data_IF_069293450768
#
_entry.id   IF_069293450768
#
_cell.length_a   1.000
_cell.length_b   1.000
_cell.length_c   1.000
_cell.angle_alpha   90.00
_cell.angle_beta   90.00
_cell.angle_gamma   90.00
#
_symmetry.space_group_name_H-M   'P 1'
#
loop_
_entity.id
_entity.type
_entity.pdbx_description
1 polymer ?
#
# COMPACT_ATOMS: atom_id res chain seq x y z
N UNK A 1 -7.38 4.35 10.59
CA UNK A 1 -8.53 3.45 10.82
C UNK A 1 -7.49 1.69 10.72
N UNK A 2 -8.12 0.34 11.05
CA UNK A 2 -8.16 -0.63 10.79
C UNK A 2 -8.49 -0.90 9.16
N UNK A 3 -7.77 -1.38 8.48
CA UNK A 3 -8.09 -1.00 7.12
C UNK A 3 -7.89 -2.61 6.53
N UNK A 4 -7.06 -3.48 7.51
CA UNK A 4 -7.12 -5.36 6.89
C UNK A 4 -5.64 -5.67 7.82
N UNK A 5 -5.13 -6.88 7.19
CA UNK A 5 -4.25 -7.56 8.06
C UNK A 5 -3.45 -8.45 6.83
N UNK A 6 -2.12 -8.97 7.62
CA UNK A 6 -1.37 -10.07 6.95
C UNK A 6 -1.13 -11.25 8.06
N UNK A 7 -1.01 -12.08 7.18
CA UNK A 7 -0.73 -13.47 7.91
C UNK A 7 0.21 -14.70 7.07
N UNK A 8 0.65 -15.05 7.50
CA UNK A 8 1.33 -16.57 6.97
C UNK A 8 0.09 -17.58 6.92
N UNK A 9 0.28 -17.57 5.25
CA UNK A 9 -0.91 -18.97 4.23
C UNK A 9 -0.26 -19.84 3.67
N UNK A 10 -0.60 -21.06 3.85
CA UNK A 10 -0.29 -21.91 3.00
C UNK A 10 -0.80 -22.43 1.98
N UNK A 11 -0.83 -22.70 0.57
CA UNK A 11 -1.50 -23.50 -0.72
C UNK A 11 -0.84 -24.59 -0.66
N UNK A 12 -1.55 -25.54 -1.65
CA UNK A 12 -1.00 -26.25 -2.22
C UNK A 12 -0.59 -25.98 -3.84
N UNK A 13 0.45 -26.03 -4.27
CA UNK A 13 0.81 -25.95 -5.47
C UNK A 13 0.07 -27.33 -6.35
N UNK A 14 0.29 -26.82 -7.74
CA UNK A 14 0.24 -28.51 -8.87
C UNK A 14 1.08 -29.04 -8.79
N UNK A 15 2.22 -29.02 -8.21
CA UNK A 15 2.73 -30.51 -8.12
C UNK A 15 2.72 -31.00 -6.22
N UNK A 16 1.73 -30.32 -5.72
CA UNK A 16 1.20 -31.12 -3.96
C UNK A 16 2.34 -30.44 -2.91
N UNK A 17 3.07 -29.34 -3.52
CA UNK A 17 3.81 -29.14 -2.50
C UNK A 17 3.42 -27.77 -1.88
N UNK A 18 3.90 -27.80 -0.73
CA UNK A 18 2.86 -26.92 0.05
C UNK A 18 3.90 -25.24 0.12
N UNK A 19 3.42 -24.25 -0.47
CA UNK A 19 4.18 -23.14 -0.84
C UNK A 19 3.30 -22.02 0.61
N UNK A 20 4.65 -21.45 1.34
CA UNK A 20 4.08 -20.69 2.52
C UNK A 20 4.25 -19.43 1.93
N UNK A 21 3.20 -17.93 1.83
CA UNK A 21 3.70 -17.12 1.54
C UNK A 21 3.03 -16.19 3.04
N UNK A 22 3.03 -14.79 3.00
CA UNK A 22 2.62 -14.09 3.75
C UNK A 22 0.90 -13.14 2.83
N UNK A 23 0.37 -13.30 2.99
CA UNK A 23 -1.16 -13.30 2.00
C UNK A 23 -2.33 -12.91 3.28
N UNK A 24 -2.64 -11.53 2.55
CA UNK A 24 -3.47 -10.64 3.22
C UNK A 24 -4.53 -9.94 2.79
N UNK A 25 -5.78 -9.05 3.26
CA UNK A 25 -6.63 -8.28 2.74
C UNK A 25 -6.42 -7.10 2.89
N UNK A 26 -6.73 -6.01 2.31
CA UNK A 26 -6.64 -4.56 2.65
C UNK A 26 -8.30 -3.96 1.91
N UNK A 27 -8.48 -3.27 2.85
CA UNK A 27 -9.89 -3.18 2.74
C UNK A 27 -10.40 -1.69 3.23
N UNK A 28 -9.67 -0.84 1.84
CA UNK A 28 -10.01 0.83 2.08
C UNK A 28 -11.23 1.04 1.92
N UNK A 29 -11.72 2.13 2.11
CA UNK A 29 -13.06 2.85 2.21
C UNK A 29 -13.19 3.02 0.40
N UNK A 30 -13.94 2.92 -0.43
CA UNK A 30 -14.22 3.01 -2.04
C UNK A 30 -13.25 2.34 -2.33
N UNK A 31 -12.47 1.24 -2.12
CA UNK A 31 -11.99 0.85 -3.32
C UNK A 31 -12.73 -0.55 -2.87
N UNK A 32 -12.47 -1.42 -3.99
CA UNK A 32 -12.70 -3.40 -3.28
C UNK A 32 -11.71 -3.40 -3.05
N UNK A 33 -12.09 -4.65 -1.86
CA UNK A 33 -11.47 -5.40 -1.29
C UNK A 33 -9.86 -5.44 -1.69
N UNK A 34 -8.63 -5.66 -1.47
CA UNK A 34 -7.51 -6.35 -2.36
C UNK A 34 -7.30 -7.50 -1.59
N UNK A 35 -7.36 -8.32 -1.98
CA UNK A 35 -6.64 -9.84 -1.51
C UNK A 35 -5.21 -9.59 -2.07
N UNK A 36 -4.21 -9.63 -1.12
CA UNK A 36 -2.69 -9.55 -1.65
C UNK A 36 -1.38 -10.03 -0.80
N UNK A 37 -0.50 -10.36 -1.04
CA UNK A 37 0.45 -10.78 -0.82
C UNK A 37 1.56 -10.05 -0.82
N UNK A 38 2.62 -10.09 0.45
CA UNK A 38 3.89 -9.80 0.45
C UNK A 38 5.34 -10.98 0.16
N UNK A 39 5.99 -10.16 -0.78
CA UNK A 39 7.23 -10.95 -1.20
C UNK A 39 8.32 -10.13 -0.66
N UNK A 40 9.12 -10.82 0.42
CA UNK A 40 10.43 -10.18 0.69
C UNK A 40 11.40 -9.98 -0.47
N UNK A 41 11.95 -8.83 -0.29
CA UNK A 41 13.36 -8.66 -1.20
C UNK A 41 14.33 -8.75 -0.63
N UNK A 42 15.18 -9.54 -1.67
CA UNK A 42 16.18 -10.44 -1.50
C UNK A 42 17.55 -9.69 -1.23
N UNK A 43 17.99 -9.97 0.21
CA UNK A 43 18.93 -9.29 0.67
C UNK A 43 20.29 -8.53 -0.26
N UNK A 44 20.60 -9.56 -1.55
CA UNK A 44 21.70 -8.79 -2.49
C UNK A 44 21.08 -7.59 -3.08
N UNK A 45 19.45 -7.98 -2.95
CA UNK A 45 18.94 -6.77 -4.03
C UNK A 45 19.20 -5.51 -2.92
N UNK A 46 18.45 -5.53 -1.55
CA UNK A 46 18.83 -4.47 -0.58
C UNK A 46 19.96 -3.85 -0.15
N UNK A 47 20.97 -4.59 -0.34
CA UNK A 47 22.48 -4.70 -0.04
C UNK A 47 22.69 -3.73 -1.55
N UNK A 48 22.09 -3.40 -2.52
CA UNK A 48 22.67 -2.93 -3.57
C UNK A 48 21.69 -1.19 -3.63
N UNK A 49 20.38 -1.29 -3.14
CA UNK A 49 19.53 -0.55 -3.06
C UNK A 49 19.12 -0.15 -1.66
N UNK A 50 19.98 0.79 -0.97
CA UNK A 50 19.17 0.71 0.36
C UNK A 50 17.33 1.66 0.56
N UNK A 51 17.24 2.16 -0.88
CA UNK A 51 15.66 2.41 -0.76
C UNK A 51 15.04 0.89 -1.41
N UNK A 52 15.23 0.44 -1.72
CA UNK A 52 13.77 -0.70 -2.16
C UNK A 52 13.06 -0.95 -0.75
N UNK A 53 11.77 -1.47 -1.39
CA UNK A 53 10.95 -1.83 -0.03
C UNK A 53 11.58 -3.23 0.36
N UNK A 54 10.98 -3.63 1.64
CA UNK A 54 11.38 -4.59 2.47
C UNK A 54 10.78 -6.41 1.56
N UNK A 55 9.27 -5.21 1.33
CA UNK A 55 8.47 -6.77 0.92
C UNK A 55 7.40 -5.53 -0.16
N UNK A 56 7.53 -6.51 -1.30
CA UNK A 56 7.23 -5.77 -2.41
C UNK A 56 5.31 -6.48 -2.80
N UNK A 57 4.52 -5.63 -2.76
CA UNK A 57 2.69 -5.81 -2.64
C UNK A 57 2.25 -6.81 -3.70
N UNK A 58 2.22 -7.86 -3.33
CA UNK A 58 1.84 -8.32 -5.18
C UNK A 58 0.00 -8.78 -4.93
N UNK A 59 -0.59 -8.42 -6.07
CA UNK A 59 -1.74 -8.85 -6.11
C UNK A 59 -2.14 -10.35 -6.33
N UNK A 60 -2.93 -10.87 -5.25
CA UNK A 60 -3.56 -11.85 -5.55
C UNK A 60 -4.10 -12.40 -6.66
N UNK A 61 -3.65 -13.42 -7.81
CA UNK A 61 -4.14 -13.81 -8.76
C UNK A 61 -4.84 -15.04 -8.06
N UNK A 62 -5.80 -15.35 -9.32
CA UNK A 62 -6.96 -16.82 -9.12
C UNK A 62 -5.92 -17.80 -9.95
N UNK A 63 -6.28 -18.72 -9.26
CA UNK A 63 -5.51 -20.18 -10.16
C UNK A 63 -6.00 -20.43 -11.87
N UNK A 64 -5.23 -20.63 -12.14
CA UNK A 64 -4.78 -20.33 -13.88
C UNK A 64 -4.86 -18.94 -14.47
N UNK A 65 -4.63 -17.79 -13.64
CA UNK A 65 -4.54 -16.25 -14.37
C UNK A 65 -3.53 -16.63 -14.84
N UNK A 66 -3.43 -16.28 -16.48
CA UNK A 66 -2.29 -16.46 -17.38
C UNK A 66 -1.16 -15.39 -17.26
N UNK A 67 -1.71 -13.85 -16.76
CA UNK A 67 -1.24 -12.81 -16.84
C UNK A 67 0.50 -13.20 -15.70
N UNK A 68 1.20 -12.55 -15.77
CA UNK A 68 2.40 -12.54 -15.23
C UNK A 68 2.21 -11.68 -13.51
N UNK A 69 2.79 -12.17 -12.21
CA UNK A 69 2.57 -11.55 -10.84
C UNK A 69 2.76 -10.26 -11.19
N UNK A 70 1.80 -9.51 -10.67
CA UNK A 70 1.73 -7.89 -10.54
C UNK A 70 1.95 -7.23 -9.19
N UNK A 71 2.91 -6.72 -9.27
CA UNK A 71 3.44 -5.78 -8.07
C UNK A 71 2.74 -4.42 -7.86
N UNK A 72 2.36 -4.44 -6.75
CA UNK A 72 0.93 -3.29 -6.68
C UNK A 72 1.60 -2.32 -5.66
N UNK A 73 2.75 -2.15 -5.21
CA UNK A 73 3.27 -1.21 -4.43
C UNK A 73 4.79 -2.24 -3.36
N UNK A 74 4.83 -1.18 -2.24
CA UNK A 74 5.90 -1.41 -1.40
C UNK A 74 5.53 -1.52 -0.05
N UNK A 75 6.35 -1.86 0.49
CA UNK A 75 6.72 -1.74 2.02
C UNK A 75 8.05 -1.56 2.69
N UNK A 76 8.53 -0.65 3.53
CA UNK A 76 9.91 0.07 3.94
C UNK A 76 9.97 -0.07 5.55
N UNK A 77 10.71 -0.22 6.14
CA UNK A 77 11.42 -0.04 7.23
C UNK A 77 10.58 1.71 7.32
N UNK A 78 10.23 2.01 9.02
CA UNK A 78 9.82 3.64 8.99
C UNK A 78 9.71 3.44 10.60
N UNK A 79 10.09 4.65 11.07
CA UNK A 79 9.99 5.21 12.66
C UNK A 79 8.91 6.25 12.76
N UNK A 80 8.27 6.49 13.39
CA UNK A 80 7.47 7.74 13.71
C UNK A 80 8.15 9.02 14.03
N UNK A 81 7.41 10.38 13.59
CA UNK A 81 8.18 11.26 14.07
C UNK A 81 9.61 11.46 15.41
N UNK A 82 8.29 10.70 16.63
CA UNK A 82 9.35 11.16 18.09
C UNK A 82 9.77 9.80 18.14
N UNK A 83 10.45 9.29 17.15
CA UNK A 83 11.72 8.19 17.19
C UNK A 83 11.19 6.68 17.88
N UNK A 84 9.99 7.10 19.15
CA UNK A 84 9.58 5.96 19.74
C UNK A 84 9.32 4.46 18.97
N UNK A 85 8.52 4.79 17.73
CA UNK A 85 7.60 3.56 17.24
C UNK A 85 7.93 3.31 15.80
N UNK A 86 8.77 1.93 16.20
CA UNK A 86 9.08 1.40 14.67
C UNK A 86 7.94 0.65 14.22
N UNK A 87 7.96 0.77 12.88
CA UNK A 87 6.37 0.54 11.82
C UNK A 87 6.79 0.01 10.40
N UNK A 88 5.82 0.12 9.30
CA UNK A 88 6.28 -0.44 8.14
C UNK A 88 5.09 0.46 7.73
N UNK A 89 5.82 1.92 6.62
CA UNK A 89 5.32 2.68 5.85
C UNK A 89 5.23 1.76 4.84
N UNK A 90 3.90 2.01 3.84
CA UNK A 90 3.92 1.19 2.39
C UNK A 90 2.85 2.49 2.15
N UNK A 91 3.07 2.06 -0.26
CA UNK A 91 1.19 2.16 -0.64
C UNK A 91 1.41 1.40 -1.39
N UNK A 92 0.01 1.27 -1.73
CA UNK A 92 -0.63 0.54 -3.16
C UNK A 92 -0.58 1.83 -4.40
N UNK A 93 -0.33 1.58 -5.69
CA UNK A 93 0.00 2.17 -6.58
C UNK A 93 -1.66 1.53 -7.30
N UNK A 94 -2.19 2.70 -7.67
CA UNK A 94 -3.97 2.77 -7.86
C UNK A 94 -4.15 3.94 -8.65
N UNK A 95 -4.72 3.64 -10.11
CA UNK A 95 -5.42 5.07 -10.80
C UNK A 95 -6.66 5.04 -9.93
N UNK A 96 -7.22 4.60 -9.14
CA UNK A 96 -8.79 4.96 -8.52
C UNK A 96 -8.55 5.98 -7.43
N UNK A 97 -7.52 6.75 -7.53
CA UNK A 97 -7.42 7.82 -6.20
C UNK A 97 -6.44 9.02 -6.98
N UNK A 98 -6.76 10.25 -6.37
CA UNK A 98 -6.19 11.03 -6.62
C UNK A 98 -4.52 10.77 -6.49
N UNK A 99 -3.64 11.72 -7.27
CA UNK A 99 -1.96 11.04 -7.07
C UNK A 99 -1.59 9.84 -6.89
N UNK A 100 -2.21 8.38 -7.60
CA UNK A 100 -1.91 7.25 -8.22
C UNK A 100 -1.51 6.56 -7.29
N UNK A 101 -1.96 6.89 -5.54
CA UNK A 101 -1.32 6.24 -4.50
C UNK A 101 -1.89 6.20 -2.90
N UNK A 102 -2.45 5.07 -2.48
CA UNK A 102 -3.01 4.55 -1.08
C UNK A 102 -1.72 4.47 -0.02
N UNK A 103 -1.57 4.94 0.77
CA UNK A 103 -0.30 5.07 1.83
C UNK A 103 -1.09 4.18 3.08
N UNK A 104 0.08 3.46 3.52
CA UNK A 104 -0.34 2.30 4.28
C UNK A 104 0.11 2.59 5.62
N UNK A 105 0.02 1.54 6.97
CA UNK A 105 1.42 1.50 7.92
C UNK A 105 0.26 0.34 8.52
N UNK A 106 1.55 -0.69 8.70
CA UNK A 106 1.85 -1.90 9.04
C UNK A 106 2.27 -1.95 10.68
N UNK A 107 1.57 -2.62 11.58
CA UNK A 107 2.20 -2.63 12.53
C UNK A 107 2.24 -4.35 12.83
N UNK A 108 2.80 -4.88 14.46
CA UNK A 108 2.88 -5.86 14.73
C UNK A 108 1.61 -5.97 15.22
N UNK A 109 0.92 -6.79 15.84
CA UNK A 109 -0.08 -7.24 16.29
C UNK A 109 -0.22 -6.96 17.95
N UNK A 110 -0.82 -6.18 18.72
CA UNK A 110 -0.37 -5.97 19.88
C UNK A 110 -0.98 -7.07 21.02
N UNK A 111 -2.33 -8.15 20.06
CA UNK A 111 -2.55 -9.42 20.69
C UNK A 111 -2.18 -10.61 19.43
N UNK A 112 -1.53 -11.99 20.75
CA UNK A 112 -1.27 -12.92 19.73
C UNK A 112 -2.84 -13.30 18.76
N UNK A 113 -3.21 -12.77 17.75
CA UNK A 113 -3.98 -13.27 17.09
C UNK A 113 -3.73 -14.04 15.97
N UNK A 114 -2.42 -14.39 15.84
CA UNK A 114 -1.72 -15.28 14.69
C UNK A 114 -1.76 -14.11 12.94
N UNK A 115 -1.53 -13.11 13.81
CA UNK A 115 -1.60 -12.26 12.35
C UNK A 115 0.03 -11.77 12.41
N UNK A 116 0.80 -11.44 11.25
CA UNK A 116 1.75 -10.61 11.19
C UNK A 116 1.92 -9.03 11.07
N UNK A 117 0.74 -9.30 10.78
CA UNK A 117 1.03 -7.59 10.58
C UNK A 117 -1.08 -7.21 10.61
N UNK A 118 -1.12 -6.06 10.92
CA UNK A 118 -2.24 -4.95 11.14
C UNK A 118 -2.44 -3.88 10.09
N UNK A 119 -2.82 -3.65 9.03
CA UNK A 119 -2.81 -2.95 8.06
C UNK A 119 -3.50 -1.86 8.95
N UNK A 120 -3.39 -0.40 8.79
CA UNK A 120 -4.01 0.78 8.96
C UNK A 120 -3.77 2.00 7.64
N UNK A 121 -4.94 2.50 7.27
CA UNK A 121 -5.36 4.17 6.85
C UNK A 121 -5.46 4.79 7.22
N UNK A 122 -5.00 6.07 6.74
CA UNK A 122 -5.80 7.10 7.32
C UNK A 122 -5.98 7.94 6.12
N UNK A 123 -7.52 8.90 5.71
CA UNK A 123 -7.16 9.65 5.29
C UNK A 123 -6.92 10.53 4.66
N UNK A 124 -6.20 10.80 3.30
CA UNK A 124 -4.98 12.50 3.29
C UNK A 124 -5.63 13.35 4.45
N UNK A 125 -4.68 14.32 4.73
CA UNK A 125 -5.55 15.26 5.54
C UNK A 125 -5.24 16.26 4.65
N UNK A 126 -6.44 16.86 4.46
CA UNK A 126 -6.70 18.31 3.35
C UNK A 126 -6.12 19.37 4.08
N UNK A 127 -4.71 19.14 3.15
CA UNK A 127 -4.29 20.43 2.76
C UNK A 127 -5.15 21.98 2.41
N UNK A 128 -5.31 22.60 3.73
CA UNK A 128 -5.96 24.01 3.31
C UNK A 128 -5.23 24.75 1.69
N UNK A 129 -4.14 24.49 1.35
CA UNK A 129 -3.90 25.12 0.05
C UNK A 129 -3.83 24.13 -1.16
N UNK A 130 -4.31 23.12 -0.70
CA UNK A 130 -4.91 22.18 -1.75
C UNK A 130 -6.30 22.44 -2.45
N UNK A 131 -6.34 23.56 -4.09
CA UNK A 131 -7.34 23.76 -4.69
C UNK A 131 -8.33 22.11 -4.97
N UNK A 132 -8.67 21.37 -3.82
CA UNK A 132 -10.01 20.68 -4.86
C UNK A 132 -10.71 21.26 -5.62
N UNK A 133 -10.57 21.28 -6.40
CA UNK A 133 -11.75 21.80 -8.04
C UNK A 133 -13.56 21.12 -6.98
N UNK A 134 -13.90 22.14 -6.39
CA UNK A 134 -15.47 21.61 -5.64
C UNK A 134 -16.26 21.44 -7.34
N UNK A 135 -16.83 20.48 -7.05
CA UNK A 135 -17.54 19.89 -8.52
C UNK A 135 -18.27 21.27 -8.88
N UNK A 136 -18.32 22.28 -8.99
CA UNK A 136 -19.51 23.37 -9.46
C UNK A 136 -19.94 22.52 -10.80
N UNK A 137 -21.42 23.02 -10.24
CA UNK A 137 -22.59 21.75 -10.62
C UNK A 137 -23.12 23.10 -11.81
N UNK A 138 -22.22 23.95 -12.48
CA UNK A 138 -22.34 24.88 -12.98
C UNK A 138 -21.05 24.73 -14.32
N UNK A 139 -21.25 23.73 -15.50
CA UNK A 139 -20.47 23.45 -16.60
C UNK A 139 -20.10 24.99 -17.13
N UNK A 140 -19.16 25.79 -16.85
CA UNK A 140 -18.68 26.74 -17.88
C UNK A 140 -17.41 26.40 -18.36
N UNK A 141 -17.43 26.50 -19.92
CA UNK A 141 -16.38 26.33 -21.06
C UNK A 141 -15.26 27.02 -20.55
N UNK A 142 -14.12 26.42 -20.47
CA UNK A 142 -12.93 27.42 -20.63
C UNK A 142 -12.07 27.45 -19.33
N UNK A 143 -11.19 26.72 -19.32
CA UNK A 143 -10.18 26.21 -18.32
C UNK A 143 -8.60 25.95 -18.43
N UNK A 144 -7.86 26.22 -19.23
CA UNK A 144 -6.37 25.63 -19.21
C UNK A 144 -5.93 25.71 -18.49
N UNK A 145 -5.60 24.18 -18.04
CA UNK A 145 -4.87 23.79 -16.64
C UNK A 145 -3.37 23.68 -17.22
N UNK A 146 -2.54 24.22 -16.47
CA UNK A 146 -0.84 24.06 -16.50
C UNK A 146 -0.73 23.19 -15.50
N UNK A 147 -0.07 22.30 -15.64
CA UNK A 147 -0.07 21.09 -15.15
C UNK A 147 1.68 20.85 -14.30
N UNK A 148 2.20 21.91 -14.04
CA UNK A 148 3.77 21.83 -13.68
C UNK A 148 3.78 22.71 -11.77
N UNK A 149 2.96 22.27 -10.67
CA UNK A 149 3.07 22.56 -9.82
C UNK A 149 2.50 21.60 -9.18
N UNK A 150 3.22 20.63 -8.68
CA UNK A 150 3.21 19.88 -7.71
C UNK A 150 4.49 19.64 -6.86
N UNK A 151 4.69 19.73 -5.76
CA UNK A 151 5.41 19.88 -4.98
C UNK A 151 5.93 18.55 -4.25
N UNK A 152 7.49 18.46 -4.12
CA UNK A 152 7.68 17.15 -3.35
C UNK A 152 8.18 16.67 -1.57
N UNK A 153 6.98 16.96 -1.23
CA UNK A 153 6.95 16.82 0.20
C UNK A 153 6.09 16.07 0.55
N UNK A 154 6.52 15.06 0.45
CA UNK A 154 6.08 13.05 1.10
C UNK A 154 6.47 13.35 2.76
N UNK A 155 5.83 13.86 3.20
CA UNK A 155 5.75 13.23 5.12
C UNK A 155 4.57 13.24 5.49
N UNK A 156 4.34 11.97 6.14
CA UNK A 156 3.18 11.71 6.72
C UNK A 156 2.99 12.21 7.64
N UNK A 157 2.35 12.61 8.66
CA UNK A 157 2.73 12.71 10.39
C UNK A 157 1.86 11.95 11.21
N UNK A 158 2.84 11.04 11.74
CA UNK A 158 2.48 10.58 12.44
C UNK A 158 2.98 11.54 14.30
#
# INVERSE_FOLDING_TARGET
MNVGYFKNQTFKAQDGKEVKFIGGMINIPFLRPIECGLTPTPDDELAKNQNAPIYKIVLFKPKNYEGARQIIGGIWNAVSNDGKTNYFRGHIETPLVAGGRVYLALFTPKEPNGLMFEATWSAPKKNNNSYTPQANTTIDDDVDIDADKYDNDETIPF
#
